data_IF_335156176261
#
_entry.id   IF_335156176261
#
_cell.length_a   1.000
_cell.length_b   1.000
_cell.length_c   1.000
_cell.angle_alpha   90.00
_cell.angle_beta   90.00
_cell.angle_gamma   90.00
#
_symmetry.space_group_name_H-M   'P 1'
#
loop_
_entity.id
_entity.type
_entity.pdbx_description
1 polymer ?
#
# COMPACT_ATOMS: atom_id res chain seq x y z
N UNK A 1 -48.22 38.08 25.40
CA UNK A 1 -47.60 37.37 26.70
C UNK A 1 -46.95 36.13 26.62
N UNK A 2 -46.08 35.69 26.47
CA UNK A 2 -44.98 35.91 25.64
C UNK A 2 -44.37 34.36 25.68
N UNK A 3 -43.72 34.20 23.88
CA UNK A 3 -43.43 33.66 23.16
C UNK A 3 -42.16 32.36 24.27
N UNK A 4 -42.70 31.86 25.51
CA UNK A 4 -41.26 30.77 26.11
C UNK A 4 -41.76 29.57 26.30
N UNK A 5 -42.76 29.07 25.74
CA UNK A 5 -43.27 27.62 25.72
C UNK A 5 -43.46 26.38 24.68
N UNK A 6 -42.48 26.88 23.70
CA UNK A 6 -42.28 25.95 22.65
C UNK A 6 -41.21 25.53 22.64
N UNK A 7 -40.34 25.63 23.47
CA UNK A 7 -38.90 25.15 23.30
C UNK A 7 -38.32 23.99 23.58
N UNK A 8 -39.50 23.52 24.46
CA UNK A 8 -38.55 22.45 25.08
C UNK A 8 -39.54 20.66 24.66
N UNK A 9 -40.25 20.46 24.10
CA UNK A 9 -41.06 19.57 23.03
C UNK A 9 -40.09 19.13 21.90
N UNK A 10 -38.62 19.40 21.56
CA UNK A 10 -38.24 18.99 20.01
C UNK A 10 -36.40 18.52 20.26
N UNK A 11 -36.19 18.10 21.97
CA UNK A 11 -35.27 18.02 22.04
C UNK A 11 -34.81 16.78 22.54
N UNK A 12 -36.04 15.66 22.28
CA UNK A 12 -35.91 14.13 23.05
C UNK A 12 -36.51 13.07 21.78
N UNK A 13 -36.27 13.32 20.49
CA UNK A 13 -36.51 12.22 19.37
C UNK A 13 -35.17 11.66 18.73
N UNK A 14 -34.21 12.30 18.92
CA UNK A 14 -32.96 11.97 18.05
C UNK A 14 -31.54 11.81 19.22
N UNK A 15 -31.37 10.91 20.30
CA UNK A 15 -30.42 9.67 19.73
C UNK A 15 -30.10 8.89 20.55
N UNK A 16 -30.69 7.67 20.55
CA UNK A 16 -30.11 6.56 20.93
C UNK A 16 -29.66 5.36 19.98
N UNK A 17 -28.14 6.41 19.74
CA UNK A 17 -27.42 5.86 18.63
C UNK A 17 -26.11 6.38 18.93
N UNK A 18 -25.62 6.29 20.03
CA UNK A 18 -24.52 6.66 20.85
C UNK A 18 -23.82 5.02 21.63
N UNK A 19 -24.29 4.15 21.58
CA UNK A 19 -24.01 2.90 22.07
C UNK A 19 -23.48 2.07 20.96
N UNK A 20 -22.99 2.25 19.76
CA UNK A 20 -21.68 1.63 18.70
C UNK A 20 -20.65 1.68 20.00
N UNK A 21 -19.96 0.10 19.82
CA UNK A 21 -18.96 -0.77 20.67
C UNK A 21 -17.65 0.83 20.69
N UNK A 22 -16.90 0.90 21.33
CA UNK A 22 -15.44 1.39 21.28
C UNK A 22 -14.77 -0.10 21.68
N UNK A 23 -14.55 -0.51 20.82
CA UNK A 23 -13.58 -1.32 20.31
C UNK A 23 -11.98 -0.56 20.86
N UNK A 24 -11.74 -1.11 22.03
CA UNK A 24 -10.00 -0.66 22.06
C UNK A 24 -9.31 -1.35 21.04
N UNK A 25 -8.76 -0.74 20.71
CA UNK A 25 -7.19 -0.96 20.24
C UNK A 25 -6.04 -1.51 21.07
N UNK A 26 -6.17 -2.80 21.21
CA UNK A 26 -5.06 -3.82 21.81
C UNK A 26 -3.68 -3.33 20.99
N UNK A 27 -2.90 -2.74 21.70
CA UNK A 27 -1.75 -2.29 20.95
C UNK A 27 -1.31 -3.64 20.67
N UNK A 28 -0.62 -3.83 19.49
CA UNK A 28 -0.34 -4.42 18.59
C UNK A 28 1.91 -4.75 19.13
N UNK A 29 1.66 -4.56 20.17
CA UNK A 29 3.16 -4.37 20.72
C UNK A 29 3.44 -5.78 21.63
N UNK A 30 2.35 -6.57 22.28
CA UNK A 30 2.13 -7.59 23.08
C UNK A 30 2.43 -9.06 22.29
N UNK A 31 2.64 -9.01 21.05
CA UNK A 31 3.26 -10.54 20.10
C UNK A 31 4.45 -10.54 20.30
N UNK A 32 4.74 -11.55 21.31
CA UNK A 32 6.07 -12.30 21.33
C UNK A 32 6.74 -13.05 20.59
N UNK A 33 6.43 -12.56 19.35
CA UNK A 33 6.86 -13.51 18.06
C UNK A 33 7.53 -12.20 17.13
N UNK A 34 7.56 -11.14 17.63
CA UNK A 34 8.14 -9.96 17.39
C UNK A 34 9.53 -9.92 17.77
N UNK A 35 10.27 -10.78 17.31
CA UNK A 35 11.75 -10.58 17.66
C UNK A 35 12.75 -11.16 16.28
N UNK A 36 13.45 -10.23 15.91
CA UNK A 36 14.15 -9.86 14.25
C UNK A 36 15.46 -10.75 14.75
N UNK A 37 15.42 -12.15 15.02
CA UNK A 37 16.86 -13.07 14.45
C UNK A 37 16.58 -13.28 13.08
N UNK A 38 18.24 -13.01 12.76
CA UNK A 38 18.35 -13.32 11.46
C UNK A 38 17.96 -14.63 11.11
N UNK A 39 16.78 -15.68 10.40
CA UNK A 39 16.57 -16.52 10.64
C UNK A 39 16.88 -17.07 8.98
N UNK A 40 18.46 -17.60 9.34
CA UNK A 40 18.77 -18.34 7.50
C UNK A 40 17.72 -19.31 7.44
N UNK A 41 17.11 -18.99 6.21
CA UNK A 41 16.03 -19.96 5.41
C UNK A 41 16.60 -21.34 4.82
N UNK A 42 17.03 -22.28 5.72
CA UNK A 42 17.55 -23.70 5.64
C UNK A 42 16.22 -24.07 4.53
N UNK A 43 16.83 -24.56 3.30
CA UNK A 43 16.21 -25.45 2.22
C UNK A 43 15.93 -26.87 2.82
N UNK A 44 15.45 -26.84 4.08
CA UNK A 44 15.19 -28.52 4.43
C UNK A 44 13.72 -28.59 3.88
N UNK A 45 14.05 -30.31 3.15
CA UNK A 45 13.28 -30.99 2.34
C UNK A 45 12.13 -31.71 3.49
N UNK A 46 11.81 -31.59 4.35
CA UNK A 46 10.56 -32.45 4.95
C UNK A 46 9.64 -31.19 6.55
N UNK A 47 9.63 -30.51 6.22
CA UNK A 47 8.45 -29.97 7.44
C UNK A 47 8.04 -28.76 6.90
N UNK A 48 6.28 -28.89 6.73
CA UNK A 48 5.61 -28.28 5.80
C UNK A 48 5.34 -26.85 6.53
N UNK A 49 5.67 -27.14 7.98
CA UNK A 49 5.12 -25.47 9.12
C UNK A 49 6.42 -24.54 8.93
N UNK A 50 7.76 -25.44 8.84
CA UNK A 50 8.90 -24.53 8.79
C UNK A 50 8.97 -23.06 7.19
N UNK A 51 8.34 -24.39 6.61
CA UNK A 51 8.41 -23.66 4.84
C UNK A 51 7.09 -22.56 4.87
N UNK A 52 6.08 -22.46 5.53
CA UNK A 52 5.14 -21.40 5.32
C UNK A 52 6.01 -20.14 6.13
N UNK A 53 6.49 -20.14 7.14
CA UNK A 53 7.56 -19.26 7.73
C UNK A 53 8.75 -18.44 6.87
N UNK A 54 9.28 -19.44 6.06
CA UNK A 54 10.28 -18.82 5.20
C UNK A 54 9.55 -18.31 4.10
N UNK A 55 8.52 -18.64 3.59
CA UNK A 55 7.90 -18.09 2.68
C UNK A 55 7.38 -16.62 2.69
N UNK A 56 6.63 -16.93 4.03
CA UNK A 56 6.61 -15.46 4.93
C UNK A 56 7.58 -13.92 4.72
N UNK A 57 8.59 -14.61 5.37
CA UNK A 57 9.91 -13.70 5.56
C UNK A 57 10.43 -13.60 3.90
N UNK A 58 10.73 -14.34 3.38
CA UNK A 58 11.41 -14.09 1.81
C UNK A 58 10.11 -13.14 0.56
N UNK A 59 8.78 -13.37 1.06
CA UNK A 59 7.78 -12.55 0.65
C UNK A 59 8.23 -10.74 1.26
N UNK A 60 8.45 -10.73 2.43
CA UNK A 60 9.04 -9.60 3.18
C UNK A 60 9.96 -9.02 2.56
N UNK A 61 11.26 -9.82 2.50
CA UNK A 61 12.29 -8.57 1.74
C UNK A 61 12.07 -9.12 0.41
N UNK A 62 11.06 -9.52 -0.17
CA UNK A 62 11.08 -8.92 -1.94
C UNK A 62 10.11 -7.66 -1.91
N UNK A 63 9.20 -7.44 -1.53
CA UNK A 63 8.22 -6.55 -0.88
C UNK A 63 9.40 -5.57 -0.48
N UNK A 64 10.55 -5.69 0.32
CA UNK A 64 10.85 -4.20 0.78
C UNK A 64 11.58 -3.86 -0.56
N UNK A 65 12.42 -4.68 -0.95
CA UNK A 65 13.36 -4.20 -2.31
C UNK A 65 12.18 -3.74 -3.25
N UNK A 66 10.93 -4.18 -3.48
CA UNK A 66 10.12 -3.42 -4.39
C UNK A 66 9.56 -2.03 -4.10
N UNK A 67 8.97 -1.74 -2.70
CA UNK A 67 9.19 -0.64 -2.30
C UNK A 67 10.62 0.32 -2.51
N UNK A 68 11.49 -0.05 -2.17
CA UNK A 68 12.41 0.89 -2.74
C UNK A 68 13.18 0.98 -4.30
N UNK A 69 12.41 0.29 -4.87
CA UNK A 69 12.30 0.54 -6.58
C UNK A 69 11.10 1.44 -6.49
N UNK A 70 10.32 0.71 -6.35
CA UNK A 70 8.95 1.60 -6.42
C UNK A 70 9.45 3.63 -6.31
N UNK A 71 9.67 3.33 -5.13
CA UNK A 71 9.95 4.71 -4.32
C UNK A 71 11.06 5.75 -5.20
N UNK A 72 12.45 4.88 -6.07
CA UNK A 72 13.40 5.21 -6.92
C UNK A 72 12.70 5.84 -8.16
N UNK A 73 11.68 5.06 -8.76
CA UNK A 73 11.66 5.13 -10.31
C UNK A 73 10.07 6.50 -10.00
N UNK A 74 9.20 6.36 -8.98
CA UNK A 74 8.38 7.75 -8.89
C UNK A 74 8.84 8.77 -8.27
N UNK A 75 10.08 9.28 -7.86
CA UNK A 75 10.68 9.99 -7.74
C UNK A 75 11.28 10.51 -8.87
N UNK A 76 12.12 9.55 -9.79
CA UNK A 76 12.70 9.66 -11.06
C UNK A 76 11.58 10.23 -11.62
N UNK A 77 9.94 9.74 -12.25
CA UNK A 77 9.18 10.55 -13.12
C UNK A 77 9.01 11.86 -12.09
N UNK A 78 8.84 12.18 -10.98
CA UNK A 78 8.59 13.47 -10.71
C UNK A 78 9.75 14.67 -11.27
N UNK A 79 10.84 13.92 -10.70
CA UNK A 79 11.93 14.78 -11.30
C UNK A 79 11.94 14.73 -12.93
N UNK A 80 11.57 13.60 -13.73
CA UNK A 80 11.31 14.00 -15.66
C UNK A 80 10.50 15.08 -15.59
N UNK A 81 9.03 15.55 -14.86
CA UNK A 81 7.99 16.36 -14.90
C UNK A 81 8.64 17.64 -14.80
N UNK A 82 9.43 17.55 -13.47
CA UNK A 82 9.99 19.30 -12.98
C UNK A 82 11.01 19.62 -14.33
N UNK A 83 11.76 18.75 -15.12
CA UNK A 83 12.79 19.40 -15.79
C UNK A 83 12.30 19.58 -16.79
N UNK A 84 10.54 19.53 -17.39
CA UNK A 84 10.05 20.46 -18.05
C UNK A 84 9.61 21.26 -17.77
N UNK A 85 9.65 22.30 -16.18
CA UNK A 85 9.65 23.50 -16.10
C UNK A 85 10.18 24.03 -16.26
N UNK A 86 11.95 24.29 -16.99
CA UNK A 86 12.86 25.13 -17.74
C UNK A 86 12.26 25.61 -19.14
N UNK A 87 11.37 24.82 -19.89
CA UNK A 87 11.07 24.89 -20.98
C UNK A 87 9.31 25.90 -21.20
N UNK A 88 8.70 26.17 -19.84
CA UNK A 88 7.39 26.33 -19.92
C UNK A 88 6.22 25.47 -19.44
N UNK A 89 6.47 24.80 -19.07
CA UNK A 89 5.32 23.48 -19.00
C UNK A 89 4.29 24.28 -17.86
N UNK A 90 3.25 24.59 -18.67
CA UNK A 90 1.90 25.24 -17.91
C UNK A 90 0.98 24.26 -17.14
N UNK A 91 1.53 22.97 -16.65
CA UNK A 91 0.56 22.04 -16.19
C UNK A 91 1.39 21.23 -15.77
N UNK A 92 2.56 21.44 -15.21
CA UNK A 92 3.19 20.33 -14.74
C UNK A 92 2.94 20.23 -12.92
N UNK A 93 2.71 21.57 -12.50
CA UNK A 93 2.47 21.14 -11.16
C UNK A 93 0.94 20.59 -10.94
N UNK A 94 -0.41 20.53 -11.71
CA UNK A 94 -1.01 20.12 -11.77
C UNK A 94 -0.64 18.67 -12.24
N UNK A 95 -0.19 18.38 -13.04
CA UNK A 95 0.06 16.90 -13.17
C UNK A 95 0.97 16.46 -11.96
N UNK A 96 1.87 16.87 -11.38
CA UNK A 96 2.76 16.31 -10.40
C UNK A 96 1.49 16.04 -9.62
N UNK A 97 0.77 17.04 -8.86
CA UNK A 97 -0.50 17.00 -7.95
C UNK A 97 -1.64 15.21 -8.06
N UNK A 98 -2.11 15.70 -9.50
CA UNK A 98 -2.49 14.56 -9.80
C UNK A 98 -1.61 13.03 -9.50
N UNK A 99 -0.57 12.35 -10.19
CA UNK A 99 0.66 12.00 -10.09
C UNK A 99 0.74 10.79 -8.74
N UNK A 100 0.95 12.31 -7.46
CA UNK A 100 0.40 12.05 -6.26
C UNK A 100 -0.40 11.74 -5.60
N UNK A 101 -1.41 12.09 -5.94
CA UNK A 101 -2.84 11.56 -5.87
C UNK A 101 -3.36 9.98 -6.26
N UNK A 102 -3.10 9.73 -7.45
CA UNK A 102 -2.86 8.79 -8.15
C UNK A 102 -2.06 7.88 -7.07
N UNK A 103 -0.37 7.91 -6.96
CA UNK A 103 0.17 7.00 -6.00
C UNK A 103 -0.59 6.95 -4.63
N UNK A 104 -1.05 7.90 -3.62
CA UNK A 104 -1.74 7.49 -2.84
C UNK A 104 -2.92 6.67 -2.95
N UNK A 105 -3.66 6.92 -3.76
CA UNK A 105 -4.76 6.14 -4.10
C UNK A 105 -4.29 4.50 -4.19
N UNK A 106 -3.52 4.69 -5.22
CA UNK A 106 -2.67 3.33 -5.90
C UNK A 106 -2.07 2.28 -4.00
N UNK A 107 -1.44 2.65 -3.40
CA UNK A 107 -1.04 2.57 -2.63
C UNK A 107 -2.35 1.33 -1.59
N UNK A 108 -2.94 2.95 -1.14
CA UNK A 108 -4.81 2.45 -0.60
C UNK A 108 -5.37 1.29 -1.29
N UNK A 109 -5.45 1.27 -2.52
CA UNK A 109 -5.67 0.19 -3.39
C UNK A 109 -5.29 -1.46 -3.07
N UNK A 110 -3.36 -1.51 -3.24
CA UNK A 110 -2.64 -2.27 -3.07
C UNK A 110 -2.79 -3.04 -1.31
N UNK A 111 -2.82 -2.03 -0.22
CA UNK A 111 -3.81 -2.70 0.94
C UNK A 111 -4.30 -3.69 1.08
N UNK A 112 -5.89 -2.78 0.31
CA UNK A 112 -7.01 -3.52 0.73
C UNK A 112 -7.74 -4.46 -0.17
N UNK A 113 -6.84 -4.32 -1.74
CA UNK A 113 -7.19 -5.50 -2.50
C UNK A 113 -6.41 -6.70 -2.05
N UNK A 114 -4.95 -6.76 -1.10
CA UNK A 114 -4.15 -7.82 -0.83
C UNK A 114 -4.66 -8.39 0.45
N UNK A 115 -5.41 -7.81 1.41
CA UNK A 115 -6.23 -8.14 2.60
C UNK A 115 -7.26 -8.84 2.00
N UNK A 116 -7.87 -7.91 0.97
CA UNK A 116 -9.13 -8.87 0.73
C UNK A 116 -8.92 -10.48 0.09
N UNK A 117 -7.74 -10.11 -0.86
CA UNK A 117 -7.32 -11.58 -1.60
C UNK A 117 -6.93 -12.41 -0.53
N UNK A 118 -6.18 -12.15 0.98
CA UNK A 118 -5.92 -12.88 1.45
C UNK A 118 -7.45 -13.25 2.25
N UNK A 119 -8.24 -12.79 2.67
CA UNK A 119 -9.07 -13.18 3.51
C UNK A 119 -9.91 -14.44 3.00
N UNK A 120 -9.82 -14.76 1.68
CA UNK A 120 -10.35 -15.92 1.19
C UNK A 120 -9.43 -17.24 1.43
N UNK A 121 -8.97 -17.16 2.59
CA UNK A 121 -7.51 -17.86 3.09
C UNK A 121 -7.85 -17.82 4.58
N UNK A 122 -8.04 -16.90 5.21
CA UNK A 122 -8.70 -16.77 6.52
C UNK A 122 -9.15 -17.61 6.95
N UNK A 123 -8.12 -17.94 8.36
CA UNK A 123 -8.10 -19.28 9.18
C UNK A 123 -7.06 -20.64 9.03
N UNK A 124 -6.23 -19.99 8.13
CA UNK A 124 -5.04 -21.19 7.81
C UNK A 124 -3.72 -19.98 7.82
N UNK A 125 -2.65 -20.92 7.46
CA UNK A 125 -1.40 -20.03 7.17
C UNK A 125 -0.54 -19.74 6.25
N UNK A 126 -2.03 -19.81 5.22
CA UNK A 126 -1.30 -19.54 3.60
C UNK A 126 -2.21 -17.89 3.24
N UNK A 127 -2.73 -17.48 3.92
CA UNK A 127 -3.66 -15.60 3.96
C UNK A 127 -1.99 -14.71 3.77
N UNK A 128 -1.39 -14.89 4.86
CA UNK A 128 -0.47 -14.02 4.49
C UNK A 128 0.86 -14.18 3.44
N UNK A 129 0.71 -15.24 3.22
CA UNK A 129 1.77 -15.81 1.64
C UNK A 129 1.00 -15.24 0.54
N UNK A 130 -0.48 -15.36 0.47
CA UNK A 130 -1.47 -15.00 -0.84
C UNK A 130 -1.38 -13.48 -0.51
N UNK A 131 -1.33 -13.02 0.50
CA UNK A 131 -1.12 -11.38 0.79
C UNK A 131 -0.43 -10.93 -0.01
N UNK A 132 0.91 -11.35 0.67
CA UNK A 132 2.38 -10.70 0.12
C UNK A 132 2.97 -11.29 -1.36
N UNK A 133 1.96 -12.13 -2.13
CA UNK A 133 2.37 -12.53 -2.97
C UNK A 133 1.44 -11.47 -4.09
N UNK A 134 0.37 -11.13 -3.55
CA UNK A 134 -0.68 -10.21 -4.29
C UNK A 134 0.32 -8.92 -4.36
N UNK A 135 0.35 -8.01 -3.13
CA UNK A 135 1.61 -6.89 -2.99
C UNK A 135 2.95 -7.11 -4.16
N UNK A 136 3.53 -7.92 -4.25
CA UNK A 136 4.44 -8.42 -5.44
C UNK A 136 4.12 -8.52 -6.86
N UNK A 137 3.15 -8.70 -6.92
CA UNK A 137 2.20 -8.57 -8.26
C UNK A 137 2.10 -7.21 -8.46
N UNK A 138 1.22 -6.66 -7.77
CA UNK A 138 1.09 -5.46 -7.70
C UNK A 138 1.99 -4.07 -7.90
N UNK A 139 2.96 -4.23 -7.28
CA UNK A 139 4.53 -3.21 -7.06
C UNK A 139 4.61 -3.50 -8.70
N UNK A 140 5.16 -4.86 -9.18
CA UNK A 140 5.99 -4.90 -10.21
C UNK A 140 5.33 -4.16 -11.34
N UNK A 141 3.67 -4.26 -11.28
CA UNK A 141 2.77 -3.95 -12.42
C UNK A 141 2.95 -2.30 -12.43
N UNK A 142 3.03 -1.67 -11.04
CA UNK A 142 2.59 -0.23 -11.00
C UNK A 142 4.50 0.04 -11.52
N UNK A 143 5.46 -0.52 -10.98
CA UNK A 143 6.80 0.27 -11.40
C UNK A 143 6.69 -0.06 -13.54
N UNK A 144 6.54 -0.63 -13.48
CA UNK A 144 6.41 -0.72 -15.04
C UNK A 144 5.75 0.02 -15.51
N UNK A 145 4.47 0.47 -14.93
CA UNK A 145 3.23 1.01 -15.56
C UNK A 145 4.41 2.84 -15.30
N UNK A 146 4.42 2.94 -14.25
CA UNK A 146 5.44 4.62 -13.67
C UNK A 146 6.33 4.32 -14.82
N UNK A 147 7.05 3.44 -15.30
CA UNK A 147 8.48 3.51 -16.12
C UNK A 147 7.92 3.21 -17.16
N UNK A 148 6.73 3.29 -17.64
CA UNK A 148 6.12 3.46 -19.09
C UNK A 148 5.84 4.86 -19.60
N UNK A 149 5.06 5.49 -18.56
CA UNK A 149 4.12 5.93 -19.02
C UNK A 149 5.42 7.86 -18.67
N UNK A 150 6.00 7.40 -17.62
CA UNK A 150 6.93 8.78 -17.22
C UNK A 150 8.06 8.70 -17.35
N UNK A 151 8.95 7.18 -17.72
CA UNK A 151 10.36 7.76 -17.83
C UNK A 151 10.79 6.48 -19.02
N UNK A 152 10.02 6.58 -20.37
CA UNK A 152 10.32 5.68 -21.64
C UNK A 152 9.74 6.64 -22.51
N UNK A 153 10.15 7.97 -22.91
CA UNK A 153 9.55 8.83 -23.99
C UNK A 153 9.59 7.82 -25.21
N UNK A 154 8.63 7.97 -26.23
CA UNK A 154 8.10 7.61 -27.47
C UNK A 154 9.18 8.19 -28.29
N UNK A 155 10.22 7.47 -28.32
CA UNK A 155 11.30 7.65 -29.18
C UNK A 155 12.76 8.34 -28.71
N UNK A 156 13.21 8.28 -27.36
CA UNK A 156 14.30 8.17 -26.54
C UNK A 156 14.91 7.49 -25.69
N UNK A 157 16.17 7.68 -25.33
CA UNK A 157 16.53 7.12 -24.27
C UNK A 157 16.19 6.99 -22.77
N UNK A 158 15.17 6.11 -22.40
CA UNK A 158 14.57 6.13 -21.08
C UNK A 158 15.89 6.31 -19.57
N UNK A 159 14.73 7.66 -19.15
CA UNK A 159 15.60 8.49 -17.97
C UNK A 159 15.86 7.29 -16.82
N UNK A 160 15.24 6.50 -16.36
CA UNK A 160 15.69 5.10 -16.04
C UNK A 160 15.52 3.73 -16.73
N UNK A 161 16.43 2.86 -16.93
CA UNK A 161 16.14 1.29 -17.42
C UNK A 161 15.22 1.02 -17.40
N UNK A 162 14.32 -0.03 -18.10
CA UNK A 162 13.40 -0.94 -17.73
C UNK A 162 13.80 -1.74 -16.52
N UNK A 163 12.39 -1.81 -15.56
CA UNK A 163 13.12 -2.53 -14.21
C UNK A 163 12.94 -3.93 -14.20
N UNK A 164 14.31 -4.25 -14.03
CA UNK A 164 13.94 -6.14 -13.59
C UNK A 164 13.78 -7.01 -12.33
N UNK A 165 12.53 -7.53 -12.77
CA UNK A 165 12.32 -7.71 -11.27
C UNK A 165 12.73 -9.17 -10.68
N UNK A 166 13.56 -10.14 -11.79
CA UNK A 166 14.59 -11.32 -11.70
C UNK A 166 14.85 -11.49 -9.95
#
# INVERSE_FOLDING_TARGET
MSEKMRFILFLFLFTPFLLYAKEESKNVKDNPMAQPGKVECIKEKNSGYLRTGCILFLNGEKIDKLIKMEEKYFSAAIQNIKSYEAYSCKYCDNQIKELNNSENLWHKYTESQCDAVGYNYYGGTAAPVISGDCKIRLYKQHIQDVWHFYLSPSGGYPILPEPDFK
#
